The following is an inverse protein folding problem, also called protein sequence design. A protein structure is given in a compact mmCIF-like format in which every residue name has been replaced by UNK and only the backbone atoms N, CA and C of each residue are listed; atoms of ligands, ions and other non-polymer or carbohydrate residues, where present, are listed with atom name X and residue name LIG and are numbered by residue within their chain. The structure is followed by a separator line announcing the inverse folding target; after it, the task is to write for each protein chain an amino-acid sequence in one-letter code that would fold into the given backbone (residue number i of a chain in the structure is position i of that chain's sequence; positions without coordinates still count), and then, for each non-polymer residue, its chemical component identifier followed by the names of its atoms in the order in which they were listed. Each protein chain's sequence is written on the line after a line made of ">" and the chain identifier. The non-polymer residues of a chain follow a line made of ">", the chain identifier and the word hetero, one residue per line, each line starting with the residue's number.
data_IF_134283905227
#
_entry.id   IF_134283905227
#
_cell.length_a   1.000
_cell.length_b   1.000
_cell.length_c   1.000
_cell.angle_alpha   90.00
_cell.angle_beta   90.00
_cell.angle_gamma   90.00
#
_symmetry.space_group_name_H-M   'P 1'
#
loop_
_entity.id
_entity.type
_entity.pdbx_description
1 polymer ?
#
# COMPACT_ATOMS: atom_id res chain seq x y z
N UNK A 1 -26.11 -15.65 -29.58
CA UNK A 1 -25.11 -15.64 -28.72
C UNK A 1 -24.78 -14.00 -28.61
N UNK A 2 -24.61 -13.81 -27.65
CA UNK A 2 -24.30 -12.60 -27.08
C UNK A 2 -23.08 -12.06 -27.56
N UNK A 3 -23.28 -10.73 -27.88
CA UNK A 3 -22.25 -9.80 -28.36
C UNK A 3 -21.66 -9.21 -27.30
N UNK A 4 -20.00 -9.01 -27.61
CA UNK A 4 -19.09 -8.59 -26.57
C UNK A 4 -19.74 -7.24 -25.72
N UNK A 5 -20.04 -6.76 -26.25
CA UNK A 5 -20.90 -5.57 -25.79
C UNK A 5 -21.83 -5.83 -24.74
N UNK A 6 -22.27 -6.57 -24.73
CA UNK A 6 -23.14 -7.45 -23.36
C UNK A 6 -22.05 -7.88 -22.26
N UNK A 7 -20.97 -8.73 -22.52
CA UNK A 7 -20.09 -9.19 -21.88
C UNK A 7 -19.90 -8.08 -20.54
N UNK A 8 -19.53 -7.19 -20.90
CA UNK A 8 -19.11 -6.33 -20.01
C UNK A 8 -20.34 -6.25 -18.92
N UNK A 9 -21.38 -5.90 -19.59
CA UNK A 9 -22.99 -5.44 -18.83
C UNK A 9 -22.91 -6.60 -17.59
N UNK A 10 -22.31 -7.92 -17.80
CA UNK A 10 -22.75 -8.93 -17.27
C UNK A 10 -21.72 -9.07 -16.45
N UNK A 11 -20.64 -9.13 -16.70
CA UNK A 11 -19.74 -8.65 -15.73
C UNK A 11 -20.02 -8.01 -14.38
N UNK A 12 -19.94 -7.10 -15.07
CA UNK A 12 -20.90 -5.92 -14.04
C UNK A 12 -21.63 -6.59 -12.70
N UNK A 13 -23.03 -7.42 -13.46
CA UNK A 13 -24.34 -7.75 -13.16
C UNK A 13 -23.76 -8.90 -12.12
N UNK A 14 -22.12 -9.96 -12.65
CA UNK A 14 -22.09 -11.25 -12.19
C UNK A 14 -21.10 -10.21 -10.51
N UNK A 15 -21.06 -9.20 -10.52
CA UNK A 15 -20.33 -8.74 -9.17
C UNK A 15 -21.69 -9.19 -8.16
N UNK A 16 -22.66 -8.35 -8.36
CA UNK A 16 -23.95 -8.57 -7.86
C UNK A 16 -24.59 -9.75 -6.86
N UNK A 17 -24.36 -10.91 -8.02
CA UNK A 17 -24.63 -11.99 -7.92
C UNK A 17 -23.94 -13.15 -7.54
N UNK A 18 -22.78 -12.69 -7.48
CA UNK A 18 -21.45 -13.62 -6.49
C UNK A 18 -22.09 -13.74 -5.19
N UNK A 19 -22.44 -12.21 -4.83
CA UNK A 19 -22.90 -12.44 -3.35
C UNK A 19 -24.46 -13.84 -3.01
N UNK A 20 -24.83 -13.71 -3.99
CA UNK A 20 -26.22 -14.78 -4.18
C UNK A 20 -26.00 -15.80 -4.54
N UNK A 21 -24.84 -16.29 -5.28
CA UNK A 21 -24.82 -17.71 -5.90
C UNK A 21 -23.60 -18.67 -5.44
N UNK A 22 -23.10 -19.56 -5.82
CA UNK A 22 -22.01 -20.57 -5.68
C UNK A 22 -20.91 -19.67 -5.20
N UNK A 23 -20.87 -18.82 -6.59
CA UNK A 23 -19.30 -17.55 -7.16
C UNK A 23 -19.32 -16.97 -5.62
N UNK A 24 -20.07 -16.47 -4.54
CA UNK A 24 -19.92 -16.01 -3.67
C UNK A 24 -18.79 -16.03 -2.90
N UNK A 25 -18.28 -17.12 -2.74
CA UNK A 25 -17.14 -17.71 -2.63
C UNK A 25 -16.05 -17.13 -3.18
N UNK A 26 -16.07 -16.89 -4.76
CA UNK A 26 -14.99 -16.22 -5.33
C UNK A 26 -14.96 -14.85 -5.04
N UNK A 27 -16.24 -14.38 -4.67
CA UNK A 27 -15.98 -12.94 -4.95
C UNK A 27 -15.47 -12.71 -3.56
N UNK A 28 -15.77 -13.29 -2.48
CA UNK A 28 -15.11 -13.23 -0.71
C UNK A 28 -13.58 -13.47 -0.79
N UNK A 29 -12.93 -14.36 -2.11
CA UNK A 29 -11.63 -14.69 -2.00
C UNK A 29 -11.37 -13.09 -2.80
N UNK A 30 -11.64 -12.99 -3.54
CA UNK A 30 -11.23 -11.28 -4.61
C UNK A 30 -11.07 -10.51 -3.12
N UNK A 31 -11.72 -10.02 -2.49
CA UNK A 31 -12.15 -9.52 -2.00
C UNK A 31 -10.82 -9.59 -0.94
N UNK A 32 -10.79 -10.69 0.15
CA UNK A 32 -9.53 -10.95 1.03
C UNK A 32 -7.87 -10.64 0.40
N UNK A 33 -8.00 -11.06 -0.69
CA UNK A 33 -7.24 -10.91 -1.53
C UNK A 33 -6.81 -8.89 -1.66
N UNK A 34 -7.71 -8.44 -1.71
CA UNK A 34 -7.74 -6.64 -2.34
C UNK A 34 -7.20 -6.40 -0.48
N UNK A 35 -7.73 -6.92 0.49
CA UNK A 35 -7.95 -6.25 1.44
C UNK A 35 -6.62 -6.75 2.17
N UNK A 36 -5.93 -7.78 1.71
CA UNK A 36 -4.47 -8.52 2.03
C UNK A 36 -3.31 -7.63 1.29
N UNK A 37 -3.74 -7.26 0.38
CA UNK A 37 -3.00 -6.50 -0.45
C UNK A 37 -2.45 -5.06 0.02
N UNK A 38 -3.69 -4.33 0.60
CA UNK A 38 -4.06 -3.29 1.41
C UNK A 38 -2.89 -3.30 2.42
N UNK A 39 -3.12 -4.24 3.49
CA UNK A 39 -2.61 -4.51 4.55
C UNK A 39 -0.72 -4.61 4.53
N UNK A 40 -0.54 -5.78 3.24
CA UNK A 40 1.22 -5.65 2.85
C UNK A 40 1.83 -4.38 2.33
N UNK A 41 1.09 -3.49 2.02
CA UNK A 41 1.32 -2.59 1.53
C UNK A 41 1.57 -0.86 2.83
N UNK A 42 0.46 -1.23 3.46
CA UNK A 42 0.83 -0.33 4.51
C UNK A 42 2.00 -0.97 5.23
N UNK A 43 2.15 -2.27 5.52
CA UNK A 43 3.52 -3.00 6.47
C UNK A 43 4.91 -2.52 5.59
N UNK A 44 4.76 -2.99 4.25
CA UNK A 44 6.09 -1.98 3.55
C UNK A 44 6.42 -1.16 3.76
N UNK A 45 5.25 -0.20 3.72
CA UNK A 45 5.64 1.42 4.07
C UNK A 45 6.24 1.76 5.34
N UNK A 46 5.58 0.77 6.59
CA UNK A 46 6.40 1.06 7.73
C UNK A 46 7.04 0.35 8.16
N UNK A 47 7.78 -0.30 7.46
CA UNK A 47 8.92 -1.19 7.15
C UNK A 47 10.15 -0.11 6.70
N UNK A 48 9.84 0.49 5.69
CA UNK A 48 10.35 1.57 4.58
C UNK A 48 10.99 2.56 6.23
N UNK A 49 9.70 3.42 6.73
CA UNK A 49 9.64 4.29 7.42
C UNK A 49 11.24 3.81 8.74
N UNK A 50 10.89 2.64 9.53
CA UNK A 50 11.55 1.96 10.13
C UNK A 50 13.06 2.03 9.87
N UNK A 51 13.52 1.62 8.71
CA UNK A 51 14.73 1.29 8.22
C UNK A 51 15.41 2.94 7.74
N UNK A 52 14.43 3.85 7.19
CA UNK A 52 14.92 5.18 7.51
C UNK A 52 15.13 5.68 8.63
N UNK A 53 14.83 5.84 9.54
CA UNK A 53 14.81 5.53 10.56
C UNK A 53 16.66 5.30 11.42
N UNK A 54 16.48 4.10 11.24
CA UNK A 54 18.01 3.23 11.75
C UNK A 54 18.73 3.96 10.68
N UNK A 55 18.70 4.63 9.70
CA UNK A 55 19.89 5.06 8.66
C UNK A 55 20.05 6.62 9.84
N UNK A 56 19.08 7.03 9.67
CA UNK A 56 19.31 8.60 10.56
C UNK A 56 19.38 8.47 11.73
N UNK A 57 19.35 7.66 12.87
CA UNK A 57 20.17 7.54 14.35
C UNK A 57 21.76 6.64 14.12
N UNK A 58 21.88 6.22 12.84
CA UNK A 58 23.32 5.51 12.78
C UNK A 58 24.12 6.85 11.99
N UNK A 59 23.32 7.46 11.42
CA UNK A 59 24.41 8.84 11.30
C UNK A 59 24.06 9.51 12.22
N UNK A 60 23.90 9.44 13.42
CA UNK A 60 23.38 11.00 14.42
C UNK A 60 25.02 11.04 15.00
N UNK A 61 24.76 11.97 15.32
CA UNK A 61 26.06 12.88 15.98
C UNK A 61 26.61 12.17 16.84
N UNK A 62 25.89 11.56 17.96
CA UNK A 62 25.91 11.29 18.98
C UNK A 62 26.48 9.42 18.53
N UNK A 63 25.67 8.97 17.51
CA UNK A 63 26.28 7.66 17.24
C UNK A 63 27.82 7.49 16.95
N UNK A 64 27.81 8.64 15.93
CA UNK A 64 29.20 8.50 15.26
C UNK A 64 30.34 9.28 16.15
N UNK A 65 29.88 9.96 17.37
CA UNK A 65 31.09 10.41 18.25
C UNK A 65 31.34 9.31 18.99
N UNK A 66 30.56 8.19 19.52
CA UNK A 66 30.72 7.70 20.60
C UNK A 66 31.42 6.48 19.89
N UNK A 67 31.41 6.18 18.37
CA UNK A 67 31.98 4.92 17.58
C UNK A 67 33.34 5.55 17.99
N UNK A 68 34.51 5.89 18.48
CA UNK A 68 35.29 6.11 18.06
C UNK A 68 36.62 5.00 17.47
N UNK A 69 35.16 4.28 16.52
CA UNK A 69 36.21 3.26 15.90
C UNK A 69 35.05 3.74 14.72
N UNK A 70 34.89 4.66 14.05
CA UNK A 70 34.00 4.65 13.15
C UNK A 70 35.03 3.59 12.08
N UNK A 71 34.52 2.69 11.68
CA UNK A 71 35.04 1.81 10.85
C UNK A 71 35.53 2.65 9.15
N UNK A 72 36.73 2.07 9.19
CA UNK A 72 37.57 2.73 8.14
C UNK A 72 36.94 2.52 7.07
N UNK A 73 36.00 1.42 6.43
CA UNK A 73 34.98 1.66 5.54
C UNK A 73 33.75 2.41 5.85
N UNK A 74 33.59 3.33 6.84
CA UNK A 74 32.40 3.85 6.67
C UNK A 74 32.29 4.92 5.61
N UNK A 75 31.31 4.96 4.96
CA UNK A 75 30.65 5.92 3.49
C UNK A 75 29.51 6.22 3.99
N UNK A 76 29.52 7.59 4.10
CA UNK A 76 27.89 8.52 4.96
C UNK A 76 27.91 8.41 3.53
N UNK A 77 28.20 8.46 2.08
CA UNK A 77 27.68 8.73 1.27
C UNK A 77 26.31 7.15 0.49
N UNK A 78 27.30 6.40 1.37
CA UNK A 78 26.32 5.05 1.23
C UNK A 78 25.27 4.55 1.89
N UNK A 79 24.93 5.58 2.99
CA UNK A 79 23.73 5.66 3.67
C UNK A 79 22.80 6.36 3.22
N UNK A 80 23.64 7.46 2.84
CA UNK A 80 22.87 8.28 2.20
C UNK A 80 21.57 7.84 1.02
N UNK A 81 22.48 7.23 -0.06
CA UNK A 81 22.39 6.82 -1.50
C UNK A 81 20.86 5.49 -1.06
N UNK A 82 21.30 4.94 0.27
CA UNK A 82 20.36 3.85 0.86
C UNK A 82 18.75 4.16 0.83
N UNK A 83 18.75 5.79 1.59
CA UNK A 83 18.14 6.57 2.41
C UNK A 83 17.09 6.97 1.15
N UNK A 84 17.43 7.59 0.35
CA UNK A 84 16.95 8.05 -1.26
C UNK A 84 16.18 6.61 -1.80
N UNK A 85 16.90 5.59 -2.07
CA UNK A 85 16.47 4.65 -2.67
C UNK A 85 14.77 3.68 -1.70
N UNK A 86 15.47 4.47 -0.16
CA UNK A 86 14.26 3.86 0.70
C UNK A 86 12.97 4.64 0.35
N UNK A 87 13.20 5.79 0.02
CA UNK A 87 12.37 6.94 -0.20
C UNK A 87 11.49 6.61 -1.49
N UNK A 88 12.19 6.67 -2.80
CA UNK A 88 11.81 6.18 -3.79
C UNK A 88 10.63 4.61 -3.54
N UNK A 89 11.54 3.75 -2.72
CA UNK A 89 10.48 2.68 -2.38
C UNK A 89 9.14 3.19 -2.05
N UNK A 90 9.23 3.91 -0.98
CA UNK A 90 8.40 3.97 0.13
C UNK A 90 6.99 4.67 -1.06
N UNK A 91 7.31 5.70 -1.98
CA UNK A 91 6.61 6.37 -2.68
C UNK A 91 6.32 5.55 -4.00
N UNK A 92 6.57 4.77 -4.19
CA UNK A 92 5.90 3.74 -4.84
C UNK A 92 4.88 2.94 -4.14
N UNK A 93 5.73 2.69 -3.13
CA UNK A 93 4.10 1.75 -2.62
C UNK A 93 3.02 2.46 -1.93
N UNK A 94 3.23 3.94 -1.07
CA UNK A 94 2.53 5.07 -1.31
C UNK A 94 1.37 4.98 -2.24
N UNK A 95 1.42 5.60 -3.60
CA UNK A 95 1.11 4.90 -4.92
C UNK A 95 0.44 4.02 -5.53
N UNK A 96 0.72 3.07 -4.70
CA UNK A 96 -0.05 1.14 -5.16
C UNK A 96 -0.94 1.30 -4.14
N UNK A 97 -0.67 2.02 -2.85
CA UNK A 97 -1.94 1.88 -1.79
C UNK A 97 -2.73 2.78 -2.00
N UNK A 98 -2.98 3.58 -2.71
CA UNK A 98 -3.78 4.25 -3.06
C UNK A 98 -4.56 3.84 -4.35
N UNK A 99 -3.87 3.41 -5.41
CA UNK A 99 -4.74 2.70 -6.02
C UNK A 99 -5.36 1.40 -5.97
N UNK A 100 -4.92 0.43 -5.01
CA UNK A 100 -5.14 -1.02 -4.74
C UNK A 100 -6.73 -0.48 -3.48
N UNK A 101 -6.41 0.63 -2.61
CA UNK A 101 -7.64 0.72 -1.82
C UNK A 101 -9.22 1.88 -2.98
N UNK A 102 -8.31 2.61 -3.73
CA UNK A 102 -9.72 3.23 -4.71
C UNK A 102 -10.10 2.03 -5.44
N UNK A 103 -9.36 1.01 -5.89
CA UNK A 103 -9.89 0.06 -6.88
C UNK A 103 -10.78 -0.77 -6.24
N UNK A 104 -10.17 -1.48 -4.65
CA UNK A 104 -11.40 -1.92 -3.97
C UNK A 104 -12.44 -1.07 -3.86
N UNK A 105 -12.42 -0.30 -3.21
CA UNK A 105 -13.49 0.49 -3.61
C UNK A 105 -14.66 0.66 -4.51
N UNK A 106 -14.30 0.54 -6.06
CA UNK A 106 -15.14 0.72 -6.76
C UNK A 106 -15.72 -0.51 -7.13
N UNK A 107 -14.93 -1.48 -6.67
CA UNK A 107 -14.67 -3.15 -7.09
C UNK A 107 -16.45 -3.37 -5.69
N UNK A 108 -16.03 -2.82 -5.03
CA UNK A 108 -17.11 -3.71 -3.99
C UNK A 108 -18.34 -2.80 -3.40
N UNK A 109 -17.81 -1.22 -3.51
CA UNK A 109 -18.76 -0.58 -3.06
C UNK A 109 -18.44 -0.51 -2.07
N UNK A 110 -17.70 -0.88 -0.93
CA UNK A 110 -17.19 -0.47 0.11
C UNK A 110 -16.04 0.39 0.48
N UNK A 111 -16.04 1.31 1.23
CA UNK A 111 -14.63 2.43 1.65
C UNK A 111 -13.81 0.88 2.45
N UNK A 112 -12.86 1.43 1.70
CA UNK A 112 -11.62 0.71 2.18
C UNK A 112 -11.53 1.46 3.76
N UNK A 113 -10.34 0.55 5.21
CA UNK A 113 -10.48 1.11 6.02
C UNK A 113 -9.42 2.06 6.13
N UNK A 114 -10.25 3.35 6.50
CA UNK A 114 -9.09 4.04 6.63
C UNK A 114 -8.24 4.64 8.02
N UNK A 115 -8.51 3.67 8.87
CA UNK A 115 -8.07 3.72 9.97
C UNK A 115 -6.42 2.76 9.72
N UNK A 116 -6.50 2.03 9.32
CA UNK A 116 -5.66 1.07 8.99
C UNK A 116 -4.39 2.00 7.71
N UNK A 117 -5.19 2.72 6.65
CA UNK A 117 -4.33 3.48 5.48
C UNK A 117 -3.76 4.87 6.30
N UNK A 118 -4.54 5.54 6.91
CA UNK A 118 -4.21 6.78 7.04
C UNK A 118 -2.95 6.52 8.35
N UNK A 119 -2.43 5.00 8.81
CA UNK A 119 -1.48 5.45 9.73
C UNK A 119 -0.11 5.75 9.02
N UNK A 120 -0.05 5.18 7.65
CA UNK A 120 0.80 5.62 6.80
C UNK A 120 0.63 6.57 5.56
N UNK A 121 -0.52 6.85 5.32
CA UNK A 121 -1.00 8.03 4.90
C UNK A 121 -1.90 9.10 5.24
N UNK A 122 -1.37 9.76 6.38
CA UNK A 122 -2.50 10.48 6.99
C UNK A 122 -3.21 11.44 6.39
N UNK A 123 -2.95 12.21 4.91
CA UNK A 123 -3.91 12.90 4.55
C UNK A 123 -4.59 12.01 3.58
N UNK A 124 -4.40 10.78 3.41
CA UNK A 124 -5.19 9.49 2.70
C UNK A 124 -7.17 9.90 2.75
N UNK A 125 -7.88 10.35 2.20
CA UNK A 125 -9.40 10.01 1.96
C UNK A 125 -9.87 9.30 1.34
N UNK A 126 -10.72 8.20 1.66
CA UNK A 126 -11.48 7.73 0.61
C UNK A 126 -12.02 8.60 -0.60
N UNK A 127 -12.30 7.78 -1.72
CA UNK A 127 -12.06 7.58 -3.16
C UNK A 127 -13.84 8.34 -3.20
N UNK A 128 -14.60 8.55 -2.18
CA UNK A 128 -15.61 8.98 -2.32
C UNK A 128 -16.59 9.14 -3.40
N UNK A 129 -16.69 8.10 -4.06
CA UNK A 129 -16.96 8.26 -4.52
C UNK A 129 -18.67 8.66 -4.73
N UNK A 130 -18.83 9.12 -3.35
CA UNK A 130 -20.08 9.01 -3.33
C UNK A 130 -20.00 10.41 -2.96
N UNK A 131 -19.81 11.04 -3.22
CA UNK A 131 -20.03 11.74 -3.01
C UNK A 131 -20.68 12.50 -3.51
N UNK A 132 -21.20 12.99 -4.33
CA UNK A 132 -21.86 12.91 -4.51
C UNK A 132 -23.22 12.82 -4.57
#
# INVERSE_FOLDING_TARGET
>A
MKANGTFKIDLQRNFKQLKDSRAESVAEDVEIIYKRKIEDLCHEIRNIERDRENIMLDLSPANVTSALAVPSDFNAEKFLEKDIQLGIRKREAEIKLDIVARRYEELFGVIADPSIITRVLPSWVPGTVDEE
#
